data_IF_873663707560
#
_entry.id   IF_873663707560
#
_cell.length_a   1.000
_cell.length_b   1.000
_cell.length_c   1.000
_cell.angle_alpha   90.00
_cell.angle_beta   90.00
_cell.angle_gamma   90.00
#
_symmetry.space_group_name_H-M   'P 1'
#
loop_
_entity.id
_entity.type
_entity.pdbx_description
1 polymer ?
#
# COMPACT_ATOMS: atom_id res chain seq x y z
N UNK A 1 -44.43 -6.81 18.08
CA UNK A 1 -43.86 -6.00 16.75
C UNK A 1 -42.38 -5.57 17.12
N UNK A 2 -41.44 -6.14 16.43
CA UNK A 2 -40.57 -5.63 16.58
C UNK A 2 -40.10 -3.96 16.40
N UNK A 3 -38.96 -3.54 17.63
CA UNK A 3 -38.82 -2.02 17.97
C UNK A 3 -37.05 -2.03 16.94
N UNK A 4 -37.08 -0.65 16.32
CA UNK A 4 -36.12 -0.67 15.52
C UNK A 4 -35.68 0.95 16.24
N UNK A 5 -34.16 0.88 16.50
CA UNK A 5 -33.73 2.31 17.14
C UNK A 5 -33.30 2.79 15.57
N UNK A 6 -33.46 4.25 15.33
CA UNK A 6 -33.12 5.00 14.30
C UNK A 6 -31.94 5.87 14.34
N UNK A 7 -31.16 6.18 13.49
CA UNK A 7 -29.89 7.52 13.75
C UNK A 7 -30.34 7.91 12.36
N UNK A 8 -31.21 9.28 12.06
CA UNK A 8 -31.55 9.60 10.70
C UNK A 8 -31.30 11.45 11.07
N UNK A 9 -30.69 11.47 9.46
CA UNK A 9 -30.26 12.91 9.50
C UNK A 9 -31.90 13.72 8.88
N UNK A 10 -31.94 14.84 9.67
CA UNK A 10 -32.78 15.66 9.58
C UNK A 10 -32.05 16.91 8.55
N UNK A 11 -33.19 17.70 7.55
CA UNK A 11 -33.26 18.24 6.30
C UNK A 11 -31.72 19.50 6.61
N UNK A 12 -31.95 19.56 8.28
CA UNK A 12 -31.15 20.69 8.32
C UNK A 12 -29.51 20.90 9.19
N UNK A 13 -29.44 19.08 8.84
CA UNK A 13 -27.87 18.11 9.10
C UNK A 13 -28.01 18.41 10.54
N UNK A 14 -28.96 18.24 11.47
CA UNK A 14 -28.68 17.42 12.64
C UNK A 14 -28.93 15.96 12.90
N UNK A 15 -28.65 15.50 13.57
CA UNK A 15 -28.81 13.74 13.83
C UNK A 15 -30.09 13.48 14.68
N UNK A 16 -31.39 13.27 14.43
CA UNK A 16 -32.18 12.56 15.41
C UNK A 16 -31.83 10.77 15.82
N UNK A 17 -32.66 10.81 17.15
CA UNK A 17 -32.34 9.64 17.69
C UNK A 17 -33.39 9.18 18.06
N UNK A 18 -33.77 7.61 17.40
CA UNK A 18 -35.76 7.78 17.82
C UNK A 18 -36.07 6.29 18.13
N UNK A 19 -37.05 5.74 18.78
CA UNK A 19 -37.31 4.33 18.63
C UNK A 19 -38.71 4.40 17.39
N UNK A 20 -38.74 3.30 16.66
CA UNK A 20 -40.12 3.14 15.80
C UNK A 20 -40.49 1.83 15.88
N UNK A 21 -41.55 1.56 15.89
CA UNK A 21 -42.25 0.53 16.11
C UNK A 21 -42.79 -0.23 14.39
N UNK A 22 -42.71 -1.12 13.81
CA UNK A 22 -42.73 -1.29 12.44
C UNK A 22 -43.01 -2.64 12.30
N UNK A 23 -43.70 -3.40 11.88
CA UNK A 23 -43.59 -4.91 11.47
C UNK A 23 -42.64 -5.22 10.73
N UNK A 24 -41.83 -4.32 10.25
CA UNK A 24 -40.63 -5.29 9.44
C UNK A 24 -39.64 -3.84 8.89
N UNK A 25 -38.44 -4.17 8.51
CA UNK A 25 -37.16 -3.16 7.99
C UNK A 25 -37.64 -2.43 7.22
N UNK A 26 -38.53 -2.87 5.97
CA UNK A 26 -39.11 -2.22 4.83
C UNK A 26 -40.31 -1.37 5.56
N UNK A 27 -41.39 -1.78 6.42
CA UNK A 27 -42.24 -0.45 7.12
C UNK A 27 -41.69 0.68 7.61
N UNK A 28 -40.29 -0.02 8.28
CA UNK A 28 -39.94 1.27 9.19
C UNK A 28 -38.60 2.37 8.12
N UNK A 29 -38.89 1.90 6.83
CA UNK A 29 -37.94 2.51 5.77
C UNK A 29 -39.28 3.94 5.35
N UNK A 30 -40.44 3.17 4.82
CA UNK A 30 -41.63 4.36 4.36
C UNK A 30 -41.81 4.83 5.47
N UNK A 31 -42.38 4.81 7.05
CA UNK A 31 -42.18 5.41 7.93
C UNK A 31 -41.39 6.30 7.83
N UNK A 32 -40.26 5.79 8.17
CA UNK A 32 -39.19 7.47 7.69
C UNK A 32 -39.10 8.47 6.83
N UNK A 33 -39.16 7.78 5.86
CA UNK A 33 -39.44 8.56 4.53
C UNK A 33 -40.35 9.68 4.56
N UNK A 34 -41.47 9.48 5.44
CA UNK A 34 -42.89 10.17 5.23
C UNK A 34 -42.73 11.11 5.90
N UNK A 35 -41.77 10.99 7.01
CA UNK A 35 -41.00 12.26 8.30
C UNK A 35 -40.14 13.11 7.44
N UNK A 36 -39.47 12.85 6.42
CA UNK A 36 -38.38 13.83 5.78
C UNK A 36 -36.84 13.15 6.09
N UNK A 37 -36.80 12.06 6.57
CA UNK A 37 -35.68 11.55 7.27
C UNK A 37 -34.75 10.93 6.12
N UNK A 38 -33.81 10.97 6.16
CA UNK A 38 -32.82 10.45 5.55
C UNK A 38 -32.12 9.52 6.03
N UNK A 39 -32.38 8.02 6.48
CA UNK A 39 -31.41 6.85 7.22
C UNK A 39 -29.96 6.55 6.85
N UNK A 40 -29.67 6.67 8.08
CA UNK A 40 -27.84 6.63 8.05
C UNK A 40 -27.24 5.08 8.24
N UNK A 41 -28.23 5.11 9.50
CA UNK A 41 -28.41 3.49 10.10
C UNK A 41 -29.56 3.06 10.92
N UNK A 42 -30.35 1.63 10.52
CA UNK A 42 -31.03 0.96 11.33
C UNK A 42 -30.69 -0.49 11.61
N UNK A 43 -30.46 -0.10 13.59
CA UNK A 43 -30.54 -1.35 13.90
C UNK A 43 -31.81 -2.27 14.25
N UNK A 44 -32.20 -3.11 14.35
CA UNK A 44 -32.69 -3.86 14.38
C UNK A 44 -32.51 -4.88 16.04
N UNK A 45 -33.61 -4.38 17.21
CA UNK A 45 -33.30 -5.31 18.23
C UNK A 45 -34.27 -5.79 18.45
N UNK A 46 -34.06 -7.70 17.40
CA UNK A 46 -34.67 -8.22 17.73
C UNK A 46 -34.38 -9.56 18.74
N UNK A 47 -35.40 -9.48 19.89
CA UNK A 47 -34.95 -10.36 21.34
C UNK A 47 -35.35 -11.27 20.58
N UNK A 48 -34.94 -12.21 20.40
CA UNK A 48 -34.80 -14.00 20.54
C UNK A 48 -33.68 -14.86 19.63
N UNK A 49 -33.61 -15.37 20.83
CA UNK A 49 -32.73 -16.67 21.34
C UNK A 49 -33.45 -17.48 20.33
N UNK A 50 -32.92 -19.12 19.54
CA UNK A 50 -33.17 -20.24 19.34
C UNK A 50 -34.04 -21.00 20.60
N UNK A 51 -35.25 -21.51 20.18
CA UNK A 51 -36.01 -22.23 21.02
C UNK A 51 -35.88 -23.93 21.13
N UNK A 52 -35.27 -24.99 21.89
CA UNK A 52 -35.61 -26.03 22.32
C UNK A 52 -36.65 -26.32 23.48
N UNK A 53 -37.10 -27.17 23.99
CA UNK A 53 -38.08 -27.23 24.74
C UNK A 53 -37.86 -27.32 26.31
N UNK A 54 -39.07 -26.50 27.07
CA UNK A 54 -39.55 -27.20 28.37
C UNK A 54 -38.80 -26.94 29.59
N UNK A 55 -39.48 -26.58 30.48
CA UNK A 55 -40.37 -25.94 30.73
C UNK A 55 -40.42 -25.38 32.59
N UNK A 56 -40.99 -23.99 32.59
CA UNK A 56 -41.56 -23.49 34.12
C UNK A 56 -40.64 -23.09 34.73
N UNK A 57 -40.91 -21.58 35.53
CA UNK A 57 -40.96 -21.16 36.91
C UNK A 57 -39.97 -19.92 37.30
N UNK A 58 -40.61 -19.30 36.82
CA UNK A 58 -40.30 -18.12 37.96
C UNK A 58 -39.03 -17.18 38.59
N UNK A 59 -38.69 -15.83 38.42
CA UNK A 59 -38.74 -14.76 39.54
C UNK A 59 -37.68 -14.48 39.72
N UNK A 60 -36.66 -13.98 39.85
CA UNK A 60 -36.93 -12.41 40.00
C UNK A 60 -35.83 -11.44 40.31
N UNK A 61 -35.43 -10.44 39.72
CA UNK A 61 -34.08 -8.97 40.37
C UNK A 61 -33.55 -9.39 41.60
N UNK A 62 -32.74 -8.88 41.24
CA UNK A 62 -31.68 -7.36 40.83
C UNK A 62 -30.81 -7.73 41.24
N UNK A 63 -29.74 -6.79 40.09
CA UNK A 63 -28.76 -5.70 40.27
C UNK A 63 -27.59 -6.30 41.91
N UNK A 64 -26.44 -5.95 41.93
CA UNK A 64 -25.66 -4.83 42.18
C UNK A 64 -24.06 -5.67 41.66
N UNK A 65 -23.02 -4.23 41.50
CA UNK A 65 -21.90 -4.54 41.89
C UNK A 65 -20.93 -4.90 41.05
N UNK A 66 -19.85 -3.94 40.30
CA UNK A 66 -18.98 -4.45 40.57
C UNK A 66 -17.53 -5.14 39.39
N UNK A 67 -17.28 -4.45 39.03
CA UNK A 67 -15.64 -4.72 38.26
C UNK A 67 -15.03 -6.06 38.93
N UNK A 68 -14.40 -6.62 38.09
CA UNK A 68 -13.74 -7.64 37.80
C UNK A 68 -13.41 -8.26 36.50
N UNK A 69 -12.52 -8.94 36.30
CA UNK A 69 -11.92 -9.52 34.63
C UNK A 69 -12.01 -9.10 33.61
N UNK A 70 -11.45 -8.17 33.33
CA UNK A 70 -10.38 -8.20 31.78
C UNK A 70 -9.53 -9.22 31.52
N UNK A 71 -9.26 -10.20 32.37
CA UNK A 71 -8.21 -10.89 32.17
C UNK A 71 -8.02 -12.26 31.35
N UNK A 72 -9.06 -12.77 31.14
CA UNK A 72 -9.55 -14.17 30.16
C UNK A 72 -9.62 -14.63 28.99
N UNK A 73 -10.03 -13.53 28.39
CA UNK A 73 -10.10 -13.85 26.88
C UNK A 73 -8.49 -13.42 26.17
N UNK A 74 -7.63 -12.91 26.44
CA UNK A 74 -6.33 -12.73 25.70
C UNK A 74 -5.76 -14.30 25.39
N UNK A 75 -5.76 -15.46 25.49
CA UNK A 75 -5.16 -16.28 25.87
C UNK A 75 -4.70 -17.61 24.21
N UNK A 76 -6.20 -17.34 23.22
CA UNK A 76 -5.79 -18.48 21.97
C UNK A 76 -5.95 -17.65 20.95
N UNK A 77 -5.43 -16.42 20.74
CA UNK A 77 -5.15 -15.62 19.08
C UNK A 77 -3.67 -15.49 19.26
N UNK A 78 -3.09 -16.47 19.79
CA UNK A 78 -1.61 -15.69 19.26
C UNK A 78 -1.23 -16.56 18.89
N UNK A 79 -1.27 -17.93 18.04
CA UNK A 79 -0.51 -18.68 17.82
C UNK A 79 -0.94 -19.11 16.08
N UNK A 80 -2.03 -18.36 15.29
CA UNK A 80 -2.25 -18.39 14.03
C UNK A 80 -2.23 -17.45 13.20
N UNK A 81 -1.04 -16.50 13.39
CA UNK A 81 -0.69 -15.01 13.26
C UNK A 81 0.70 -15.37 12.90
N UNK A 82 1.63 -16.15 13.23
CA UNK A 82 2.67 -16.39 12.41
C UNK A 82 2.68 -16.02 10.73
N UNK A 83 2.05 -15.54 10.14
CA UNK A 83 2.04 -14.31 9.00
C UNK A 83 3.45 -13.90 8.86
N UNK A 84 4.43 -14.59 7.96
CA UNK A 84 5.91 -14.32 8.08
C UNK A 84 5.22 -12.32 6.65
N UNK A 85 5.55 -11.96 8.35
CA UNK A 85 5.17 -10.27 7.32
C UNK A 85 6.75 -9.81 7.20
N UNK A 86 7.28 -10.40 6.30
CA UNK A 86 8.81 -9.60 5.55
C UNK A 86 8.22 -8.49 4.92
N UNK A 87 8.24 -7.35 6.05
CA UNK A 87 8.00 -6.01 5.98
C UNK A 87 9.21 -5.72 5.38
N UNK A 88 9.90 -6.05 4.15
CA UNK A 88 10.69 -4.87 3.07
C UNK A 88 10.22 -3.87 3.10
N UNK A 89 11.27 -2.90 4.17
CA UNK A 89 11.16 -1.60 4.16
C UNK A 89 11.68 -0.53 3.75
N UNK A 90 11.05 -0.81 2.27
CA UNK A 90 11.35 -0.19 1.02
C UNK A 90 9.80 0.45 0.85
N UNK A 91 8.48 0.59 1.40
CA UNK A 91 7.76 1.60 1.10
C UNK A 91 7.41 2.98 1.64
N UNK A 92 8.62 3.53 2.09
CA UNK A 92 8.96 5.03 1.91
C UNK A 92 9.51 5.61 1.34
N UNK A 93 10.47 4.71 -0.01
CA UNK A 93 11.43 5.86 -0.53
C UNK A 93 10.50 6.18 -1.50
N UNK A 94 10.85 7.44 -2.08
CA UNK A 94 10.71 8.03 -3.69
C UNK A 94 11.13 7.60 -4.38
N UNK A 95 10.21 6.53 -5.92
CA UNK A 95 10.80 6.29 -6.75
C UNK A 95 11.37 7.12 -7.86
N UNK A 96 12.53 6.69 -8.64
CA UNK A 96 12.45 8.05 -9.70
C UNK A 96 11.23 8.61 -10.59
N UNK A 97 10.20 7.17 -11.03
CA UNK A 97 9.27 7.15 -11.85
C UNK A 97 8.15 8.74 -11.02
N UNK A 98 8.05 8.72 -9.25
CA UNK A 98 7.10 10.25 -8.56
C UNK A 98 7.93 11.06 -9.19
N UNK A 99 9.25 11.38 -8.94
CA UNK A 99 9.70 12.37 -8.83
C UNK A 99 9.83 12.89 -10.08
N UNK A 100 10.24 12.31 -11.22
CA UNK A 100 9.62 12.94 -12.96
C UNK A 100 8.33 13.09 -12.96
N UNK A 101 7.53 12.23 -12.43
CA UNK A 101 6.00 12.46 -12.19
C UNK A 101 5.88 14.10 -11.75
N UNK A 102 6.38 14.47 -10.85
CA UNK A 102 6.27 15.42 -9.80
C UNK A 102 6.93 16.64 -10.36
N UNK A 103 7.81 16.71 -11.21
CA UNK A 103 8.54 17.22 -11.60
C UNK A 103 7.86 17.58 -12.99
N UNK A 104 7.55 17.19 -13.86
CA UNK A 104 7.04 17.14 -15.49
C UNK A 104 5.27 18.19 -14.81
N UNK A 105 4.68 17.39 -14.09
CA UNK A 105 3.71 18.57 -13.21
C UNK A 105 3.86 19.59 -12.97
N UNK A 106 4.38 19.95 -11.99
CA UNK A 106 5.34 21.40 -11.58
C UNK A 106 5.53 22.03 -12.54
N UNK A 107 6.05 22.12 -13.21
CA UNK A 107 6.78 22.31 -14.58
C UNK A 107 5.32 22.64 -15.74
N UNK A 108 4.50 21.68 -16.20
CA UNK A 108 3.10 22.15 -16.45
C UNK A 108 2.39 23.15 -16.07
N UNK A 109 2.68 22.85 -14.76
CA UNK A 109 1.12 24.06 -14.30
C UNK A 109 2.03 25.32 -14.24
N UNK A 110 2.81 25.33 -14.14
CA UNK A 110 3.99 27.09 -13.75
C UNK A 110 4.42 27.41 -15.19
N UNK A 111 4.16 26.95 -16.01
CA UNK A 111 4.20 26.91 -17.68
C UNK A 111 2.53 27.32 -17.90
N UNK A 112 1.92 27.21 -17.25
CA UNK A 112 0.44 27.32 -17.66
C UNK A 112 0.23 28.55 -16.87
N UNK A 113 0.71 29.25 -16.08
CA UNK A 113 0.54 30.79 -15.20
C UNK A 113 0.51 30.22 -13.84
N UNK A 114 0.25 29.07 -13.19
CA UNK A 114 -0.16 28.57 -11.91
C UNK A 114 0.89 29.09 -11.19
N UNK A 115 0.84 29.64 -10.02
CA UNK A 115 1.45 30.54 -8.90
C UNK A 115 1.87 28.93 -7.88
N UNK A 116 3.43 28.67 -7.76
CA UNK A 116 4.15 27.98 -7.68
C UNK A 116 3.44 27.09 -6.35
N UNK A 117 2.62 28.15 -5.47
CA UNK A 117 2.11 27.54 -3.95
C UNK A 117 0.81 26.99 -4.18
N UNK A 118 -0.28 27.26 -5.42
CA UNK A 118 -0.98 26.80 -5.88
C UNK A 118 -0.50 25.43 -6.46
N UNK A 119 0.28 24.95 -7.26
CA UNK A 119 0.87 23.95 -7.80
C UNK A 119 1.04 23.12 -6.96
N UNK A 120 2.16 23.72 -6.16
CA UNK A 120 2.68 22.30 -4.97
C UNK A 120 1.15 22.27 -4.36
N UNK A 121 -0.01 22.52 -3.75
CA UNK A 121 -0.90 21.77 -3.13
C UNK A 121 -1.40 21.01 -4.23
N UNK A 122 -1.78 21.60 -5.85
CA UNK A 122 -2.35 20.60 -6.62
C UNK A 122 -1.65 18.94 -6.56
N UNK A 123 0.08 19.30 -6.69
CA UNK A 123 0.80 18.35 -6.31
C UNK A 123 0.74 16.80 -5.32
N UNK A 124 0.53 17.56 -4.27
CA UNK A 124 0.16 16.89 -2.93
C UNK A 124 -0.91 16.20 -2.93
N UNK A 125 -2.16 16.50 -3.83
CA UNK A 125 -3.07 15.86 -4.30
C UNK A 125 -3.14 14.59 -4.82
N UNK A 126 -2.60 15.44 -5.84
CA UNK A 126 -2.25 13.95 -7.31
C UNK A 126 -0.92 12.82 -7.12
N UNK A 127 -0.60 12.86 -5.68
CA UNK A 127 0.64 11.97 -5.16
C UNK A 127 0.20 10.42 -5.48
N UNK A 128 1.04 10.13 -6.14
CA UNK A 128 0.94 8.10 -6.18
C UNK A 128 0.88 7.37 -5.36
N UNK A 129 1.63 8.44 -4.24
CA UNK A 129 1.88 7.05 -3.19
C UNK A 129 1.13 8.12 -1.90
N UNK A 130 1.32 7.82 -0.38
CA UNK A 130 1.12 8.00 0.69
C UNK A 130 2.63 8.75 0.97
N UNK A 131 3.78 8.22 0.51
CA UNK A 131 5.02 8.47 1.52
C UNK A 131 5.20 9.64 0.55
N UNK A 132 4.80 9.98 -1.02
CA UNK A 132 5.14 10.71 -2.17
C UNK A 132 3.94 12.17 -1.32
N UNK A 133 2.91 11.87 -0.80
CA UNK A 133 2.24 12.92 -0.65
C UNK A 133 2.57 13.70 0.41
N UNK A 134 2.96 13.00 1.93
CA UNK A 134 4.19 13.12 2.84
C UNK A 134 5.26 14.15 2.30
N UNK A 135 5.97 13.81 1.68
CA UNK A 135 7.23 14.16 0.44
C UNK A 135 6.68 15.88 0.44
N UNK A 136 5.90 15.81 -0.99
CA UNK A 136 5.03 17.03 -1.60
C UNK A 136 4.37 17.80 -0.11
N UNK A 137 4.39 17.40 0.47
CA UNK A 137 3.23 18.37 1.61
C UNK A 137 4.64 19.00 2.51
N UNK A 138 5.85 18.45 2.78
CA UNK A 138 6.61 18.90 3.34
C UNK A 138 7.28 20.29 2.61
N UNK A 139 7.58 19.52 1.29
CA UNK A 139 8.31 20.84 0.51
C UNK A 139 7.33 22.10 0.49
N UNK A 140 5.88 21.88 0.22
CA UNK A 140 4.70 22.46 -0.04
C UNK A 140 5.33 24.00 1.43
N UNK A 141 5.04 23.11 2.80
CA UNK A 141 5.19 23.73 3.79
C UNK A 141 6.02 24.74 4.16
N UNK A 142 7.16 24.75 3.73
CA UNK A 142 8.68 24.81 4.06
C UNK A 142 8.53 26.21 2.62
N UNK A 143 7.67 25.95 1.46
CA UNK A 143 7.76 27.49 0.55
C UNK A 143 6.63 28.06 1.03
N UNK A 144 5.91 27.53 1.50
CA UNK A 144 4.48 28.23 2.01
C UNK A 144 4.81 29.44 3.13
N UNK A 145 5.86 28.63 4.45
CA UNK A 145 6.45 29.62 4.88
C UNK A 145 8.01 30.54 4.40
N UNK A 146 7.75 30.53 3.69
CA UNK A 146 8.56 31.49 2.78
C UNK A 146 10.37 31.15 2.55
N UNK A 147 10.53 29.72 2.38
CA UNK A 147 11.16 29.24 1.82
C UNK A 147 12.01 29.04 0.66
N UNK A 148 12.75 29.16 -0.17
CA UNK A 148 12.85 28.87 -1.72
C UNK A 148 12.82 27.91 -2.35
N UNK A 149 12.09 27.64 -3.02
CA UNK A 149 11.85 26.22 -3.80
C UNK A 149 13.45 24.96 -3.54
N UNK A 150 14.21 25.45 -4.07
CA UNK A 150 15.71 24.76 -4.05
C UNK A 150 15.82 24.82 -2.73
N UNK A 151 16.33 25.57 -1.92
CA UNK A 151 16.21 25.37 -0.37
C UNK A 151 15.53 24.32 0.69
N UNK A 152 13.84 24.42 0.27
CA UNK A 152 12.79 23.26 0.50
C UNK A 152 13.65 21.99 -0.18
N UNK A 153 14.08 21.60 -1.29
CA UNK A 153 14.32 20.23 -2.04
C UNK A 153 15.92 19.88 -1.72
N UNK A 154 16.61 20.63 -1.04
CA UNK A 154 18.19 20.49 -0.08
C UNK A 154 17.94 19.73 0.53
N UNK A 155 16.71 19.90 1.81
CA UNK A 155 16.48 19.16 3.02
C UNK A 155 16.40 17.79 2.76
N UNK A 156 16.19 17.21 1.48
CA UNK A 156 15.82 15.96 0.97
C UNK A 156 16.70 15.57 0.29
N UNK A 157 17.60 15.33 0.51
CA UNK A 157 19.03 14.69 -0.12
C UNK A 157 18.65 13.39 -0.96
N UNK A 158 18.01 12.70 -0.36
CA UNK A 158 18.05 11.11 -0.63
C UNK A 158 16.52 11.15 -1.67
N UNK A 159 16.04 12.06 -1.84
CA UNK A 159 15.00 12.27 -3.20
C UNK A 159 14.86 13.43 -4.11
N UNK A 160 16.09 14.77 -3.70
CA UNK A 160 16.41 15.53 -4.71
C UNK A 160 17.79 15.14 -5.07
N UNK A 161 18.63 15.16 -5.80
CA UNK A 161 20.11 14.61 -6.25
C UNK A 161 20.41 16.52 -6.38
N UNK A 162 21.35 16.76 -5.71
CA UNK A 162 22.38 18.52 -5.86
C UNK A 162 21.86 18.58 -7.34
N UNK A 163 22.43 18.30 -8.05
CA UNK A 163 22.61 18.46 -9.58
C UNK A 163 21.18 19.18 -9.47
N UNK A 164 19.99 18.31 -9.41
CA UNK A 164 18.44 18.67 -9.44
C UNK A 164 18.03 20.39 -8.57
N UNK A 165 18.74 20.31 -7.28
CA UNK A 165 18.41 21.69 -6.47
C UNK A 165 19.23 22.51 -7.28
N UNK A 166 20.33 22.64 -7.48
CA UNK A 166 21.11 23.47 -8.26
C UNK A 166 20.79 24.21 -9.52
N UNK A 167 20.07 23.10 -10.12
CA UNK A 167 19.37 23.63 -11.30
C UNK A 167 17.93 24.93 -11.00
N UNK A 168 17.39 24.38 -10.30
CA UNK A 168 15.91 24.64 -9.47
C UNK A 168 16.27 26.18 -8.80
N UNK A 169 17.60 25.71 -7.95
CA UNK A 169 17.75 27.75 -7.54
C UNK A 169 18.27 28.04 -8.68
N UNK A 170 18.97 27.80 -10.15
CA UNK A 170 19.03 28.58 -10.75
C UNK A 170 18.13 29.07 -11.68
N UNK A 171 17.19 28.38 -11.94
CA UNK A 171 15.86 28.68 -12.78
C UNK A 171 14.87 29.98 -11.47
N UNK A 172 15.03 29.40 -10.21
CA UNK A 172 14.02 30.12 -9.20
C UNK A 172 14.76 31.90 -9.55
N UNK A 173 16.18 31.74 -8.94
CA UNK A 173 16.78 33.13 -9.08
C UNK A 173 16.87 33.70 -10.31
N UNK A 174 16.81 32.68 -11.80
CA UNK A 174 16.68 33.52 -12.84
C UNK A 174 15.26 34.07 -13.61
N UNK A 175 13.88 33.52 -12.62
CA UNK A 175 12.90 33.75 -12.88
C UNK A 175 12.14 32.70 -13.71
N UNK A 176 12.81 31.74 -14.57
CA UNK A 176 12.58 31.04 -15.66
C UNK A 176 12.10 29.20 -15.03
N UNK A 177 11.61 29.33 -14.13
CA UNK A 177 11.40 27.56 -13.63
C UNK A 177 10.80 26.62 -13.96
N UNK A 178 9.90 27.57 -14.95
CA UNK A 178 8.84 26.38 -15.71
C UNK A 178 9.82 25.66 -16.44
N UNK A 179 10.68 26.27 -17.56
CA UNK A 179 11.86 25.83 -18.19
C UNK A 179 12.66 25.03 -18.10
N UNK A 180 13.00 25.40 -16.65
CA UNK A 180 14.36 24.61 -15.99
C UNK A 180 13.89 23.06 -15.77
N UNK A 181 12.78 23.05 -14.81
CA UNK A 181 11.57 22.21 -14.78
C UNK A 181 11.70 20.85 -15.75
N UNK A 182 10.82 21.82 -16.99
CA UNK A 182 10.87 20.97 -18.24
C UNK A 182 12.05 20.09 -18.47
N UNK A 183 13.20 20.38 -18.68
CA UNK A 183 14.58 20.85 -18.74
C UNK A 183 15.06 18.70 -17.90
N UNK A 184 14.71 19.48 -16.50
CA UNK A 184 14.73 18.37 -15.76
C UNK A 184 14.16 17.32 -15.38
N UNK A 185 12.78 17.27 -16.04
CA UNK A 185 11.55 16.12 -16.42
C UNK A 185 12.26 15.74 -17.47
N UNK A 186 12.30 16.13 -18.66
CA UNK A 186 13.03 15.69 -20.21
C UNK A 186 14.61 14.68 -19.60
N UNK A 187 15.72 15.17 -18.84
CA UNK A 187 16.38 14.70 -18.57
C UNK A 187 16.47 12.97 -17.99
N UNK A 188 15.26 13.29 -16.70
CA UNK A 188 14.83 12.18 -15.95
C UNK A 188 14.43 11.20 -16.96
N UNK A 189 12.95 11.55 -17.91
CA UNK A 189 12.38 10.99 -18.69
C UNK A 189 13.71 10.02 -19.61
N UNK A 190 14.76 10.51 -20.20
CA UNK A 190 15.58 10.17 -20.70
C UNK A 190 16.71 9.06 -20.33
N UNK A 191 16.57 9.40 -19.12
CA UNK A 191 17.24 8.33 -17.93
C UNK A 191 16.62 6.98 -17.98
N UNK A 192 15.89 6.96 -17.35
CA UNK A 192 14.48 6.37 -17.07
C UNK A 192 14.25 5.20 -18.58
N UNK A 193 14.76 6.18 -19.95
CA UNK A 193 14.44 5.00 -21.12
C UNK A 193 15.39 4.46 -21.43
N UNK A 194 16.81 5.13 -21.22
CA UNK A 194 17.91 4.57 -21.36
C UNK A 194 17.94 2.91 -20.32
N UNK A 195 17.86 3.46 -19.12
CA UNK A 195 17.80 1.99 -18.25
C UNK A 195 16.52 1.15 -18.59
N UNK A 196 15.77 1.44 -18.88
CA UNK A 196 14.59 0.27 -19.74
C UNK A 196 15.15 -0.33 -20.88
N UNK A 197 16.19 0.25 -21.61
CA UNK A 197 16.91 -0.11 -22.97
C UNK A 197 17.66 -1.28 -22.41
N UNK A 198 18.60 -0.65 -21.16
CA UNK A 198 19.34 -1.68 -20.97
C UNK A 198 19.13 -2.88 -19.82
N UNK A 199 18.18 -2.83 -19.44
CA UNK A 199 17.07 -3.81 -18.63
C UNK A 199 16.74 -5.13 -19.53
N UNK A 200 16.14 -4.54 -20.56
CA UNK A 200 15.63 -5.29 -21.86
C UNK A 200 16.45 -5.96 -22.41
N UNK A 201 17.88 -5.70 -22.72
CA UNK A 201 18.84 -5.99 -23.42
C UNK A 201 19.60 -7.23 -22.33
N UNK A 202 18.97 -7.02 -21.28
CA UNK A 202 19.78 -7.87 -20.26
C UNK A 202 19.08 -9.01 -19.62
N UNK A 203 17.66 -8.84 -20.31
CA UNK A 203 16.63 -9.68 -19.68
C UNK A 203 16.88 -11.31 -21.10
N UNK A 204 17.42 -11.15 -21.69
CA UNK A 204 17.92 -12.33 -22.85
C UNK A 204 18.70 -12.98 -22.35
N UNK A 205 20.01 -12.43 -22.27
CA UNK A 205 21.34 -12.90 -21.58
C UNK A 205 20.90 -13.93 -20.05
N UNK A 206 20.53 -13.04 -19.20
CA UNK A 206 19.91 -13.45 -17.82
C UNK A 206 19.21 -14.79 -17.94
N UNK A 207 18.13 -14.66 -18.68
CA UNK A 207 16.92 -15.73 -19.27
C UNK A 207 18.01 -17.12 -19.95
N UNK A 208 18.78 -16.75 -20.47
CA UNK A 208 19.47 -17.88 -21.32
C UNK A 208 20.43 -18.63 -20.17
N UNK A 209 21.00 -17.52 -19.48
CA UNK A 209 22.35 -17.87 -18.54
C UNK A 209 21.57 -19.43 -17.77
N UNK A 210 19.75 -18.76 -16.63
CA UNK A 210 19.59 -19.42 -15.92
C UNK A 210 18.95 -20.46 -16.47
N UNK A 211 18.52 -20.67 -17.82
CA UNK A 211 18.26 -22.18 -18.96
C UNK A 211 19.26 -22.82 -18.12
N UNK A 212 20.34 -22.54 -18.86
CA UNK A 212 21.42 -23.10 -19.35
C UNK A 212 22.09 -24.24 -17.45
N UNK A 213 22.37 -23.04 -16.91
CA UNK A 213 22.45 -23.25 -15.47
C UNK A 213 21.49 -24.10 -14.79
N UNK A 214 20.28 -23.89 -15.18
CA UNK A 214 19.24 -24.72 -14.94
C UNK A 214 19.59 -26.20 -15.26
N UNK A 215 19.13 -26.48 -17.04
CA UNK A 215 19.84 -27.77 -17.56
C UNK A 215 20.94 -28.32 -17.23
N UNK A 216 21.94 -27.92 -16.57
CA UNK A 216 23.26 -28.06 -16.47
C UNK A 216 23.28 -29.01 -15.21
N UNK A 217 22.68 -28.28 -14.10
CA UNK A 217 22.78 -28.78 -12.17
C UNK A 217 21.65 -29.91 -12.40
N UNK A 218 20.34 -30.09 -13.26
CA UNK A 218 19.69 -31.00 -13.48
C UNK A 218 20.01 -32.18 -14.08
N UNK A 219 21.36 -32.15 -15.10
CA UNK A 219 21.82 -33.51 -15.27
C UNK A 219 22.88 -33.69 -14.33
N UNK A 220 23.54 -33.08 -13.67
CA UNK A 220 24.76 -33.42 -12.26
C UNK A 220 23.47 -34.05 -11.39
N UNK A 221 22.53 -33.47 -10.59
CA UNK A 221 21.83 -33.81 -9.63
C UNK A 221 20.87 -35.16 -10.11
N UNK A 222 20.77 -35.42 -11.39
CA UNK A 222 19.51 -35.96 -11.34
C UNK A 222 20.42 -37.36 -12.63
N UNK A 223 21.02 -36.99 -13.22
CA UNK A 223 21.66 -38.32 -14.36
C UNK A 223 22.75 -38.58 -13.65
N UNK A 224 23.71 -37.77 -13.35
CA UNK A 224 24.97 -38.69 -13.08
C UNK A 224 24.93 -40.04 -12.11
N UNK A 225 23.89 -39.98 -10.76
CA UNK A 225 24.01 -40.74 -9.73
C UNK A 225 23.23 -41.77 -10.59
N UNK A 226 22.54 -41.96 -11.49
CA UNK A 226 21.65 -42.75 -12.27
C UNK A 226 22.88 -43.84 -12.52
N UNK A 227 23.62 -43.06 -13.66
CA UNK A 227 24.95 -43.85 -14.36
C UNK A 227 26.03 -44.56 -13.01
N UNK A 228 26.03 -44.07 -12.25
CA UNK A 228 26.84 -44.47 -11.05
C UNK A 228 26.41 -45.45 -10.67
N UNK A 229 25.10 -45.54 -10.07
CA UNK A 229 24.18 -46.82 -9.88
C UNK A 229 24.87 -48.14 -10.95
N UNK A 230 24.33 -48.00 -12.72
CA UNK A 230 24.37 -48.55 -13.58
C UNK A 230 25.88 -48.95 -13.57
N UNK A 231 27.18 -48.39 -13.73
CA UNK A 231 28.27 -48.71 -13.37
C UNK A 231 28.71 -49.55 -11.95
N UNK A 232 28.37 -49.70 -11.20
CA UNK A 232 28.24 -50.16 -9.12
C UNK A 232 28.22 -51.65 -9.67
N UNK A 233 27.08 -51.84 -10.98
CA UNK A 233 27.05 -53.67 -10.71
C UNK A 233 27.82 -54.04 -11.98
N UNK A 234 28.51 -53.18 -12.90
CA UNK A 234 29.71 -53.74 -13.26
C UNK A 234 30.76 -53.61 -12.83
N UNK A 235 31.30 -54.74 -12.61
CA UNK A 235 32.56 -55.03 -11.44
C UNK A 235 34.01 -54.72 -12.73
N UNK A 236 33.92 -53.25 -12.91
CA UNK A 236 35.04 -53.07 -13.46
C UNK A 236 35.58 -51.88 -13.52
N UNK A 237 37.18 -51.93 -12.48
CA UNK A 237 37.83 -50.97 -12.43
C UNK A 237 37.97 -49.91 -13.30
N UNK A 238 37.30 -48.46 -12.81
CA UNK A 238 37.17 -47.29 -13.37
C UNK A 238 38.71 -46.99 -13.51
N UNK A 239 39.13 -46.41 -15.04
CA UNK A 239 39.83 -45.58 -15.08
C UNK A 239 40.41 -44.54 -14.38
N UNK A 240 41.49 -45.08 -13.97
CA UNK A 240 42.00 -43.34 -13.10
C UNK A 240 41.09 -41.81 -13.28
N UNK A 241 40.75 -41.26 -14.42
CA UNK A 241 40.38 -40.09 -14.91
C UNK A 241 39.11 -40.16 -14.23
N UNK A 242 38.36 -41.32 -14.10
CA UNK A 242 36.56 -41.45 -13.72
C UNK A 242 36.75 -41.35 -11.94
N UNK A 243 37.92 -41.54 -11.22
CA UNK A 243 37.85 -41.60 -10.04
C UNK A 243 38.41 -39.90 -9.43
N UNK A 244 38.50 -39.30 -10.16
CA UNK A 244 38.67 -38.13 -8.99
C UNK A 244 37.54 -37.39 -9.45
N UNK A 245 36.59 -37.77 -10.26
CA UNK A 245 35.76 -36.52 -10.28
C UNK A 245 34.66 -37.08 -9.20
N UNK A 246 34.36 -38.06 -9.37
CA UNK A 246 33.41 -38.82 -8.65
C UNK A 246 33.81 -38.89 -7.01
N UNK A 247 34.90 -38.35 -6.49
CA UNK A 247 35.56 -38.18 -5.10
C UNK A 247 35.63 -36.69 -4.99
N UNK A 248 35.04 -35.77 -6.17
CA UNK A 248 35.07 -34.03 -5.79
C UNK A 248 33.52 -33.63 -5.44
#
# INVERSE_FOLDING_TARGET
MPTFQYKALQIDGTIAEGRLEAGGRQEAFRQMEGRGLRPISLAEHRNGKPQKPEPNGKAQKSETSKAENVSAEKANRTLTQAAFKLSFGAANKISARMLENFTRLLSSLLAAGVPLSRALVILCKEAASAAAAVKWKEIHDLVVDGMSLADAMAKSPDTFPRVYVAMVEAGETGGFLDVVLAQIADFQAREKEMRSKVMAAMLYPCVLLFLALSVLTFLLVFFIPRFQLIFADFHANLPLLTQVIVKT
#
